data_IF_692289971795
#
_entry.id   IF_692289971795
#
_cell.length_a   1.000
_cell.length_b   1.000
_cell.length_c   1.000
_cell.angle_alpha   90.00
_cell.angle_beta   90.00
_cell.angle_gamma   90.00
#
_symmetry.space_group_name_H-M   'P 1'
#
loop_
_entity.id
_entity.type
_entity.pdbx_description
1 polymer ?
#
# COMPACT_ATOMS: atom_id res chain seq x y z
N UNK A 1 12.51 21.73 7.57
CA UNK A 1 13.50 20.87 8.64
C UNK A 1 13.48 19.79 9.28
N UNK A 2 14.64 18.67 9.43
CA UNK A 2 14.69 17.42 9.56
C UNK A 2 14.10 17.29 11.29
N UNK A 3 12.93 16.68 11.49
CA UNK A 3 12.69 16.31 13.18
C UNK A 3 13.11 14.91 13.23
N UNK A 4 13.69 14.73 14.28
CA UNK A 4 14.64 13.56 14.62
C UNK A 4 14.21 12.96 16.23
N UNK A 5 13.94 11.42 16.13
CA UNK A 5 13.48 10.96 17.24
C UNK A 5 14.99 10.09 17.62
N UNK A 6 15.46 10.50 19.10
CA UNK A 6 16.36 8.83 19.56
C UNK A 6 15.63 8.50 20.28
N UNK A 7 15.95 7.02 19.91
CA UNK A 7 15.41 5.72 21.06
C UNK A 7 16.51 4.92 21.62
N UNK A 8 15.69 4.89 22.67
CA UNK A 8 16.92 4.14 24.11
C UNK A 8 16.22 3.60 24.82
N UNK A 9 16.70 1.87 24.61
CA UNK A 9 15.47 1.17 25.40
C UNK A 9 16.73 0.69 26.91
N UNK A 10 16.23 0.52 27.80
CA UNK A 10 17.35 0.24 29.33
C UNK A 10 18.68 1.30 29.10
N UNK A 11 18.96 2.45 28.76
CA UNK A 11 19.50 2.88 28.81
C UNK A 11 20.87 2.58 27.55
N UNK A 12 20.43 2.07 26.59
CA UNK A 12 21.29 1.55 25.62
C UNK A 12 20.42 2.49 24.05
N UNK A 13 21.33 3.17 23.39
CA UNK A 13 20.70 3.39 21.83
C UNK A 13 20.26 2.60 21.38
N UNK A 14 19.56 2.36 20.90
CA UNK A 14 18.25 1.61 20.03
C UNK A 14 18.58 2.35 18.25
N UNK A 15 17.94 3.12 18.29
CA UNK A 15 17.66 3.94 16.76
C UNK A 15 17.70 5.41 16.90
N UNK A 16 18.39 6.21 15.49
CA UNK A 16 17.74 7.65 15.57
C UNK A 16 16.71 7.51 14.24
N UNK A 17 15.75 8.02 14.50
CA UNK A 17 15.01 8.44 13.43
C UNK A 17 14.83 9.38 12.97
N UNK A 18 14.34 9.62 11.53
CA UNK A 18 14.10 10.84 11.22
C UNK A 18 13.43 11.16 9.62
N UNK A 19 12.72 12.23 9.42
CA UNK A 19 12.38 12.64 7.99
C UNK A 19 12.97 13.88 7.62
N UNK A 20 13.50 14.08 6.14
CA UNK A 20 13.93 15.08 6.12
C UNK A 20 12.09 15.76 5.34
N UNK A 21 12.24 17.19 5.68
CA UNK A 21 11.18 17.97 5.41
C UNK A 21 10.22 18.07 5.63
N UNK A 22 8.50 18.18 4.70
CA UNK A 22 7.69 18.07 5.47
C UNK A 22 6.73 16.26 5.70
N UNK A 23 6.50 16.51 6.96
CA UNK A 23 6.14 14.70 6.93
C UNK A 23 5.61 14.54 8.74
N UNK A 24 5.75 13.51 9.02
CA UNK A 24 5.10 13.12 10.06
C UNK A 24 5.95 11.79 10.83
N UNK A 25 6.24 11.96 11.74
CA UNK A 25 7.28 10.84 12.40
C UNK A 25 6.11 10.67 14.02
N UNK A 26 6.13 9.41 14.43
CA UNK A 26 5.45 8.85 15.28
C UNK A 26 5.95 8.05 15.78
N UNK A 27 6.05 7.43 17.24
CA UNK A 27 6.32 6.57 18.10
C UNK A 27 5.21 6.12 18.74
N UNK A 28 5.35 4.68 18.76
CA UNK A 28 3.73 3.99 19.23
C UNK A 28 4.53 2.88 19.87
N UNK A 29 3.33 2.71 21.23
CA UNK A 29 3.73 1.23 22.23
C UNK A 29 2.11 0.66 22.02
N UNK A 30 2.11 -0.21 21.71
CA UNK A 30 0.86 -1.24 21.36
C UNK A 30 0.76 -2.26 22.59
N UNK A 31 -0.37 -2.70 23.00
CA UNK A 31 -0.33 -4.02 24.22
C UNK A 31 -1.45 -4.32 23.13
N UNK A 32 -1.45 -5.16 22.97
CA UNK A 32 -2.29 -6.62 22.55
C UNK A 32 -2.91 -8.04 23.18
N UNK A 33 -3.58 -8.58 23.23
CA UNK A 33 -4.03 -9.50 24.25
C UNK A 33 -5.24 -10.63 23.26
N UNK A 34 -4.54 -11.80 23.14
CA UNK A 34 -5.66 -12.70 22.01
C UNK A 34 -6.26 -13.31 23.22
N UNK A 35 -7.54 -13.92 23.35
CA UNK A 35 -8.94 -14.07 23.83
C UNK A 35 -8.20 -15.53 24.52
N UNK A 36 -7.29 -16.66 24.40
CA UNK A 36 -6.65 -17.39 24.63
C UNK A 36 -5.11 -17.34 24.92
N UNK A 37 -4.56 -16.27 24.93
CA UNK A 37 -2.74 -16.09 25.01
C UNK A 37 -2.21 -15.19 25.66
N UNK A 38 -1.40 -15.04 25.95
CA UNK A 38 -0.50 -13.93 26.56
C UNK A 38 -0.56 -12.72 26.02
N UNK A 39 -0.26 -11.53 26.51
CA UNK A 39 -0.62 -10.29 26.61
C UNK A 39 1.29 -9.83 25.27
N UNK A 40 0.77 -9.18 24.57
CA UNK A 40 2.26 -8.62 23.77
C UNK A 40 2.75 -7.27 23.66
N UNK A 41 4.09 -6.99 24.07
CA UNK A 41 3.99 -5.40 24.02
C UNK A 41 4.90 -5.12 22.88
N UNK A 42 4.49 -4.54 22.09
CA UNK A 42 5.73 -3.74 20.74
C UNK A 42 5.46 -2.89 21.09
N UNK A 43 6.51 -1.49 20.62
CA UNK A 43 6.95 -0.69 20.44
C UNK A 43 7.74 -0.69 18.89
N UNK A 44 7.08 0.36 18.22
CA UNK A 44 7.54 0.95 17.04
C UNK A 44 7.67 2.25 16.57
N UNK A 45 8.39 2.54 15.91
CA UNK A 45 8.72 4.18 15.52
C UNK A 45 8.56 3.96 13.91
N UNK A 46 7.82 4.79 13.29
CA UNK A 46 7.26 4.87 11.69
C UNK A 46 7.14 6.41 11.16
N UNK A 47 7.59 6.66 10.26
CA UNK A 47 7.20 8.29 9.52
C UNK A 47 6.82 7.64 8.21
N UNK A 48 5.86 9.13 7.66
CA UNK A 48 5.70 9.42 6.67
C UNK A 48 6.07 10.64 6.20
N UNK A 49 7.19 10.84 5.00
CA UNK A 49 7.88 11.86 4.74
C UNK A 49 9.04 11.39 3.42
N UNK A 50 9.78 12.64 3.61
CA UNK A 50 10.65 12.35 2.68
C UNK A 50 11.70 11.69 3.71
N UNK A 51 12.73 10.80 3.69
CA UNK A 51 13.94 10.07 4.44
C UNK A 51 15.29 10.11 3.67
N UNK A 52 15.14 10.22 2.48
CA UNK A 52 16.26 10.83 1.14
C UNK A 52 15.54 12.01 0.53
N UNK A 53 16.35 13.15 0.19
CA UNK A 53 16.22 13.85 -0.14
C UNK A 53 15.84 13.76 -2.13
N UNK A 54 16.66 12.37 -2.30
CA UNK A 54 16.53 11.95 -3.60
C UNK A 54 15.31 11.24 -4.26
N UNK A 55 14.32 11.06 -2.91
CA UNK A 55 13.05 10.98 -3.61
C UNK A 55 12.11 11.32 -4.25
N UNK A 56 11.31 10.86 -4.76
CA UNK A 56 10.49 11.99 -5.67
C UNK A 56 8.46 12.25 -5.05
N UNK A 57 8.58 11.11 -3.80
CA UNK A 57 7.19 11.14 -3.18
C UNK A 57 7.51 11.26 -1.65
N UNK A 58 6.48 11.22 -0.89
CA UNK A 58 6.60 10.80 0.59
C UNK A 58 6.72 8.98 0.89
N UNK A 59 6.90 8.81 1.97
CA UNK A 59 7.11 7.30 1.76
C UNK A 59 6.48 7.13 3.37
N UNK A 60 5.58 6.01 3.31
CA UNK A 60 5.61 4.99 4.95
C UNK A 60 7.03 4.33 5.64
N UNK A 61 8.19 5.05 6.29
CA UNK A 61 8.82 4.48 6.99
C UNK A 61 8.71 3.52 8.37
N UNK A 62 9.63 2.42 8.49
CA UNK A 62 9.75 2.12 9.73
C UNK A 62 11.50 2.00 10.52
N UNK A 63 11.55 2.06 11.49
CA UNK A 63 12.98 2.00 12.47
C UNK A 63 12.36 0.43 12.92
N UNK A 64 13.45 -0.50 13.15
CA UNK A 64 13.19 -1.96 13.92
C UNK A 64 12.15 -1.92 15.02
N UNK A 65 11.27 -3.08 15.15
CA UNK A 65 10.35 -3.01 15.63
C UNK A 65 11.24 -3.34 17.06
N UNK A 66 10.47 -3.30 18.78
CA UNK A 66 11.56 -3.76 19.45
C UNK A 66 10.12 -4.74 20.53
N UNK A 67 10.18 -5.69 20.62
CA UNK A 67 9.53 -6.67 21.99
C UNK A 67 9.85 -5.73 23.13
N UNK A 68 8.99 -5.51 23.88
CA UNK A 68 9.15 -5.03 25.39
C UNK A 68 8.65 -5.73 26.52
N UNK A 69 9.50 -6.03 27.38
CA UNK A 69 9.05 -7.23 28.27
C UNK A 69 8.54 -6.19 30.04
N UNK A 70 7.43 -6.55 30.38
CA UNK A 70 7.37 -5.88 31.85
C UNK A 70 8.69 -5.43 32.37
N UNK A 71 8.99 -3.95 32.83
CA UNK A 71 10.38 -3.54 33.66
C UNK A 71 11.19 -2.79 32.84
N UNK A 72 11.09 -3.29 31.20
CA UNK A 72 11.34 -1.74 30.47
C UNK A 72 11.24 -0.62 30.40
N UNK A 73 12.56 0.17 30.08
CA UNK A 73 12.68 1.64 29.92
C UNK A 73 12.62 2.05 28.55
N UNK A 74 11.75 2.79 28.29
CA UNK A 74 11.62 3.54 27.04
C UNK A 74 12.02 5.18 27.20
N UNK A 75 13.21 5.43 26.37
CA UNK A 75 13.23 6.82 26.34
C UNK A 75 13.17 7.60 24.62
N UNK A 76 12.63 8.33 25.18
CA UNK A 76 12.53 8.92 23.28
C UNK A 76 13.18 10.60 23.82
N UNK A 77 14.05 10.99 22.74
CA UNK A 77 14.61 12.04 22.95
C UNK A 77 14.04 12.77 21.73
N UNK A 78 13.56 14.23 21.19
CA UNK A 78 13.50 14.75 20.09
C UNK A 78 15.02 15.84 19.88
N UNK A 79 15.72 15.24 18.91
CA UNK A 79 16.82 15.98 18.24
C UNK A 79 16.87 17.10 17.47
N UNK A 80 17.91 17.92 17.31
CA UNK A 80 17.77 18.83 16.13
C UNK A 80 17.79 18.19 14.77
N UNK A 81 17.85 19.13 13.46
CA UNK A 81 17.90 18.72 12.44
C UNK A 81 19.59 17.78 12.41
N UNK A 82 19.72 16.50 11.48
CA UNK A 82 20.87 16.29 11.30
C UNK A 82 20.79 14.56 10.84
N UNK A 83 22.24 13.64 11.12
CA UNK A 83 21.59 12.37 10.58
C UNK A 83 20.95 11.42 11.10
N UNK A 84 20.48 10.40 11.10
CA UNK A 84 19.43 9.57 11.17
C UNK A 84 19.58 8.50 10.85
N UNK A 85 19.24 7.29 11.53
CA UNK A 85 19.70 5.52 10.81
C UNK A 85 18.86 5.63 10.20
N UNK A 86 19.40 4.57 9.01
CA UNK A 86 17.99 3.99 7.91
C UNK A 86 17.04 3.60 8.13
N UNK A 87 15.69 3.88 7.94
CA UNK A 87 14.77 3.44 8.03
C UNK A 87 14.70 1.46 7.99
N UNK A 88 14.56 0.44 8.59
CA UNK A 88 14.49 -1.01 8.53
C UNK A 88 13.76 -1.03 7.16
N UNK A 89 13.81 -1.89 5.82
CA UNK A 89 12.48 -2.33 5.11
C UNK A 89 12.02 -0.86 4.51
N UNK A 90 13.28 0.03 3.95
CA UNK A 90 12.40 1.38 3.06
C UNK A 90 11.63 0.81 2.40
N UNK A 91 10.39 1.30 2.58
CA UNK A 91 9.49 0.93 1.23
C UNK A 91 9.59 1.55 -0.19
N UNK A 92 11.16 2.21 -0.51
CA UNK A 92 11.63 2.22 -1.46
C UNK A 92 12.69 1.27 -2.49
N UNK A 93 12.36 0.12 -1.19
CA UNK A 93 13.56 -0.69 -1.72
C UNK A 93 12.98 -2.32 -1.68
N UNK A 94 12.87 -2.92 -1.95
CA UNK A 94 12.35 -4.17 -2.38
C UNK A 94 12.95 -5.51 -1.06
N UNK A 95 12.54 -5.78 -0.56
CA UNK A 95 13.24 -6.96 0.33
C UNK A 95 13.51 -8.14 -0.70
N UNK A 96 13.14 -8.38 -2.08
CA UNK A 96 13.37 -9.09 -2.58
C UNK A 96 12.99 -9.04 -4.06
N UNK A 97 13.56 -9.21 -5.14
CA UNK A 97 12.91 -8.93 -6.27
C UNK A 97 13.03 -10.48 -7.28
N UNK A 98 11.60 -10.82 -8.14
CA UNK A 98 11.90 -11.70 -9.02
C UNK A 98 11.28 -11.01 -10.35
N UNK A 99 11.48 -11.96 -10.85
CA UNK A 99 10.41 -12.42 -12.56
C UNK A 99 9.46 -13.43 -12.81
N UNK A 100 8.42 -12.78 -12.68
CA UNK A 100 7.09 -13.68 -12.74
C UNK A 100 6.52 -13.57 -14.07
N UNK A 101 6.24 -14.79 -14.87
CA UNK A 101 5.87 -14.94 -15.91
C UNK A 101 4.38 -14.15 -16.46
N UNK A 102 3.45 -13.66 -15.55
CA UNK A 102 2.37 -13.10 -15.58
C UNK A 102 2.60 -11.52 -15.34
N UNK A 103 3.39 -11.22 -13.92
CA UNK A 103 3.48 -10.02 -13.36
C UNK A 103 4.55 -9.32 -13.84
N UNK A 104 5.31 -10.01 -14.54
CA UNK A 104 6.69 -9.59 -14.96
C UNK A 104 7.52 -8.87 -13.81
N UNK A 105 8.12 -8.00 -13.37
CA UNK A 105 9.44 -7.39 -12.37
C UNK A 105 8.50 -6.99 -11.22
N UNK A 106 8.54 -8.32 -10.01
CA UNK A 106 8.02 -8.29 -8.76
C UNK A 106 9.00 -7.87 -7.90
N UNK A 107 8.29 -6.73 -6.91
CA UNK A 107 9.24 -6.09 -5.59
C UNK A 107 8.36 -6.74 -4.23
N UNK A 108 8.94 -7.60 -3.52
CA UNK A 108 8.43 -7.84 -2.34
C UNK A 108 8.52 -6.99 -1.21
N UNK A 109 8.06 -6.56 -0.55
CA UNK A 109 8.01 -5.48 0.24
C UNK A 109 6.72 -6.23 1.69
N UNK A 110 7.76 -6.61 2.63
CA UNK A 110 6.90 -6.73 4.13
C UNK A 110 5.79 -8.29 3.47
N UNK A 111 4.63 -8.42 3.10
CA UNK A 111 4.05 -9.07 3.25
C UNK A 111 3.16 -8.71 1.52
N UNK A 112 3.66 -8.34 0.79
CA UNK A 112 3.18 -7.89 -0.56
C UNK A 112 3.99 -8.21 -1.39
N UNK A 113 3.55 -8.69 -2.58
CA UNK A 113 4.30 -8.06 -4.38
C UNK A 113 3.75 -7.04 -4.97
N UNK A 114 4.68 -5.88 -5.37
CA UNK A 114 3.74 -5.14 -6.55
C UNK A 114 4.41 -5.23 -7.49
N UNK A 115 3.70 -4.98 -8.30
CA UNK A 115 4.87 -4.96 -10.57
C UNK A 115 3.42 -3.59 -10.92
N UNK A 116 4.10 -3.31 -11.37
CA UNK A 116 3.58 -2.38 -12.73
C UNK A 116 3.51 -3.47 -14.08
N UNK A 117 2.44 -3.59 -14.40
CA UNK A 117 2.10 -4.19 -15.90
C UNK A 117 1.91 -3.42 -16.49
N UNK A 118 1.53 -3.88 -18.34
CA UNK A 118 0.82 -3.59 -19.11
C UNK A 118 -0.76 -4.45 -18.96
N UNK A 119 -1.78 -3.58 -19.47
CA UNK A 119 -3.05 -3.52 -18.88
C UNK A 119 -4.18 -3.44 -20.42
N UNK A 120 -3.76 -4.40 -21.51
CA UNK A 120 -4.23 -4.01 -22.86
C UNK A 120 -5.88 -3.81 -22.98
N UNK A 121 -6.55 -2.83 -22.17
CA UNK A 121 -8.03 -3.20 -21.87
C UNK A 121 -8.42 -1.24 -22.09
N UNK A 122 -8.53 -0.59 -23.33
CA UNK A 122 -9.06 0.25 -23.18
C UNK A 122 -10.22 0.81 -22.39
N UNK A 123 -9.85 1.71 -21.65
CA UNK A 123 -9.07 3.00 -21.78
C UNK A 123 -8.21 2.61 -20.69
N UNK A 124 -7.67 2.04 -20.43
CA UNK A 124 -6.49 1.26 -19.34
C UNK A 124 -5.62 0.85 -19.73
N UNK A 125 -4.40 1.42 -19.44
CA UNK A 125 -2.91 0.91 -20.53
C UNK A 125 -1.87 0.58 -19.45
N UNK A 126 -2.19 1.21 -17.80
CA UNK A 126 -1.08 0.15 -17.10
C UNK A 126 -1.75 0.02 -15.88
N UNK A 127 -1.67 -1.47 -15.00
CA UNK A 127 -2.04 -1.59 -13.82
C UNK A 127 -0.92 -1.80 -12.77
N UNK A 128 -1.11 -0.95 -11.66
CA UNK A 128 -0.06 -1.46 -10.04
C UNK A 128 -0.84 -2.36 -9.94
N UNK A 129 0.03 -3.50 -9.68
CA UNK A 129 -0.98 -4.79 -9.08
C UNK A 129 -0.17 -4.66 -7.85
N UNK A 130 -1.03 -5.12 -6.95
CA UNK A 130 -0.15 -5.07 -5.09
C UNK A 130 -0.89 -6.50 -5.04
N UNK A 131 0.13 -7.63 -4.55
CA UNK A 131 -0.73 -8.82 -4.39
C UNK A 131 0.13 -9.28 -3.22
N UNK A 132 -0.60 -9.11 -2.03
CA UNK A 132 -0.52 -10.33 -0.55
C UNK A 132 -0.46 -11.55 -0.98
N UNK A 133 1.09 -12.05 -0.45
CA UNK A 133 1.23 -13.37 -0.99
C UNK A 133 2.37 -13.59 0.10
N UNK A 134 3.16 -14.84 0.44
CA UNK A 134 4.42 -14.93 0.97
C UNK A 134 5.75 -14.67 0.14
N UNK A 135 6.64 -14.78 1.14
CA UNK A 135 8.39 -14.44 0.17
C UNK A 135 8.38 -15.51 -1.12
N UNK A 136 7.42 -16.03 -1.51
CA UNK A 136 7.42 -17.32 -2.60
C UNK A 136 7.02 -16.85 -3.94
N UNK A 137 6.27 -15.77 -3.51
CA UNK A 137 5.83 -15.35 -4.92
C UNK A 137 4.37 -15.20 -5.08
N UNK A 138 3.16 -15.30 -5.93
CA UNK A 138 2.29 -15.09 -6.00
C UNK A 138 1.48 -16.42 -6.42
N UNK A 139 0.67 -16.89 -6.03
CA UNK A 139 -0.02 -18.32 -6.24
C UNK A 139 -0.54 -18.46 -7.91
N UNK A 140 -0.81 -19.59 -7.88
CA UNK A 140 -1.67 -20.37 -9.57
C UNK A 140 -2.63 -19.10 -9.43
N UNK A 141 -3.75 -18.45 -8.15
CA UNK A 141 -5.12 -18.22 -8.20
C UNK A 141 -4.61 -16.86 -8.46
N UNK A 142 -3.68 -16.37 -8.24
CA UNK A 142 -3.65 -14.91 -7.98
C UNK A 142 -3.36 -15.03 -9.73
N UNK A 143 -2.62 -15.64 -10.45
CA UNK A 143 -2.00 -15.63 -11.49
C UNK A 143 -3.11 -15.57 -12.42
N UNK A 144 -4.12 -16.58 -12.62
CA UNK A 144 -5.14 -17.46 -12.91
C UNK A 144 -6.47 -15.99 -13.27
N UNK A 145 -6.13 -14.89 -12.13
CA UNK A 145 -7.28 -13.75 -12.09
C UNK A 145 -6.78 -12.82 -12.68
N UNK A 146 -5.50 -12.28 -12.91
CA UNK A 146 -5.07 -11.09 -13.41
C UNK A 146 -5.13 -12.08 -15.28
N UNK A 147 -4.83 -12.89 -15.75
CA UNK A 147 -5.08 -13.45 -16.81
C UNK A 147 -6.39 -13.43 -17.38
N UNK A 148 -7.27 -14.06 -16.85
CA UNK A 148 -8.58 -13.74 -16.93
C UNK A 148 -9.03 -12.50 -16.63
N UNK A 149 -8.54 -11.50 -15.73
CA UNK A 149 -9.52 -9.67 -15.81
C UNK A 149 -8.80 -9.71 -17.38
N UNK A 150 -7.75 -9.50 -17.62
CA UNK A 150 -7.02 -9.41 -19.14
C UNK A 150 -8.34 -9.45 -20.26
N UNK A 151 -8.18 -10.59 -20.63
CA UNK A 151 -9.62 -11.01 -21.20
C UNK A 151 -11.04 -10.47 -21.28
N UNK A 152 -11.73 -10.26 -19.81
CA UNK A 152 -12.48 -10.17 -19.51
C UNK A 152 -13.49 -8.69 -19.05
N UNK A 153 -11.84 -7.96 -18.85
CA UNK A 153 -12.25 -6.67 -18.44
C UNK A 153 -13.05 -6.06 -19.62
N UNK A 154 -12.47 -5.80 -21.07
CA UNK A 154 -13.68 -4.89 -22.01
C UNK A 154 -14.86 -5.35 -21.80
N UNK A 155 -15.42 -6.49 -21.54
CA UNK A 155 -16.64 -7.22 -21.51
C UNK A 155 -17.43 -6.38 -19.67
N UNK A 156 -16.65 -6.40 -19.00
CA UNK A 156 -17.05 -5.85 -17.36
C UNK A 156 -17.38 -4.15 -17.62
N UNK A 157 -16.33 -3.83 -18.51
CA UNK A 157 -16.24 -2.52 -18.71
C UNK A 157 -17.48 -1.37 -18.34
N UNK A 158 -18.77 -1.85 -19.56
CA UNK A 158 -20.07 -0.99 -19.29
C UNK A 158 -20.56 -0.99 -18.17
N UNK A 159 -20.76 -2.48 -17.20
CA UNK A 159 -20.67 -2.39 -15.49
C UNK A 159 -19.90 -1.76 -14.89
N UNK A 160 -18.45 -1.48 -15.19
CA UNK A 160 -17.73 -1.02 -13.82
C UNK A 160 -17.92 0.63 -14.50
N UNK A 161 -18.60 1.05 -15.29
CA UNK A 161 -18.52 2.17 -15.37
C UNK A 161 -20.11 2.71 -14.90
N UNK A 162 -21.04 1.73 -14.85
CA UNK A 162 -22.27 1.90 -14.60
C UNK A 162 -22.08 1.93 -12.93
N UNK A 163 -21.50 0.97 -12.12
CA UNK A 163 -20.98 1.35 -10.68
C UNK A 163 -20.55 2.04 -10.47
N UNK A 164 -19.50 3.02 -11.24
CA UNK A 164 -18.30 3.73 -10.10
C UNK A 164 -19.63 5.12 -10.62
N UNK A 165 -20.20 5.04 -11.49
CA UNK A 165 -21.11 6.48 -11.28
C UNK A 165 -22.11 6.74 -10.54
N UNK A 166 -22.69 5.97 -9.51
CA UNK A 166 -23.50 5.63 -8.09
C UNK A 166 -22.51 5.82 -6.96
N UNK A 167 -21.31 5.68 -7.23
CA UNK A 167 -20.79 6.46 -6.10
C UNK A 167 -19.80 7.85 -6.61
N UNK A 168 -19.69 8.26 -7.33
CA UNK A 168 -19.40 9.77 -7.47
C UNK A 168 -20.31 10.59 -7.30
N UNK A 169 -19.85 11.51 -6.77
CA UNK A 169 -20.80 12.59 -6.07
C UNK A 169 -21.35 13.56 -7.02
N UNK A 170 -20.39 13.82 -8.41
CA UNK A 170 -20.96 14.50 -9.47
C UNK A 170 -21.25 14.31 -10.60
N UNK A 171 -20.54 13.42 -11.01
CA UNK A 171 -20.53 12.32 -12.74
C UNK A 171 -21.51 11.86 -12.51
N UNK A 172 -22.93 11.61 -12.95
CA UNK A 172 -23.84 10.91 -13.00
C UNK A 172 -24.17 10.09 -14.76
N UNK A 173 -23.28 10.37 -15.25
CA UNK A 173 -22.81 9.92 -16.65
C UNK A 173 -21.64 8.81 -17.23
N UNK A 174 -22.11 7.68 -17.22
CA UNK A 174 -21.17 6.53 -17.01
C UNK A 174 -20.17 6.98 -18.58
N UNK A 175 -20.63 7.59 -19.43
CA UNK A 175 -19.79 7.53 -20.55
C UNK A 175 -18.68 9.23 -19.87
N UNK A 176 -19.15 10.23 -19.35
CA UNK A 176 -18.38 10.89 -18.89
C UNK A 176 -17.67 10.91 -18.10
N UNK A 177 -17.87 9.74 -16.88
CA UNK A 177 -16.69 9.50 -16.05
C UNK A 177 -16.08 8.48 -16.77
N UNK A 178 -16.13 7.81 -17.62
CA UNK A 178 -15.10 6.82 -18.28
C UNK A 178 -14.33 7.60 -19.56
N UNK A 179 -14.62 8.72 -19.65
CA UNK A 179 -13.40 9.35 -20.40
C UNK A 179 -12.83 10.16 -19.40
N UNK A 180 -12.72 10.55 -18.21
CA UNK A 180 -12.22 10.95 -17.05
C UNK A 180 -11.37 9.78 -16.13
N UNK A 181 -11.68 8.85 -16.38
CA UNK A 181 -11.03 7.65 -15.63
C UNK A 181 -9.13 7.73 -15.92
N UNK A 182 -8.28 8.25 -15.00
CA UNK A 182 -6.94 7.70 -15.84
C UNK A 182 -6.40 6.69 -15.93
N UNK A 183 -5.68 6.62 -16.99
CA UNK A 183 -5.56 5.37 -17.91
C UNK A 183 -4.57 3.85 -16.86
N UNK A 184 -4.30 4.66 -15.57
CA UNK A 184 -3.88 3.44 -14.65
C UNK A 184 -4.93 2.83 -13.61
N UNK A 185 -4.73 1.62 -13.32
CA UNK A 185 -6.04 0.98 -12.34
C UNK A 185 -4.89 0.62 -11.66
N UNK A 186 -5.66 0.56 -10.05
CA UNK A 186 -5.19 -0.42 -9.08
C UNK A 186 -5.44 -1.59 -9.24
N UNK A 187 -4.61 -2.71 -9.24
CA UNK A 187 -5.32 -4.16 -8.47
C UNK A 187 -4.93 -4.63 -6.95
N UNK A 188 -5.52 -4.96 -6.23
CA UNK A 188 -5.35 -5.68 -5.07
C UNK A 188 -5.94 -7.11 -5.03
N UNK A 189 -5.06 -7.93 -4.95
CA UNK A 189 -5.33 -9.65 -4.69
C UNK A 189 -4.68 -10.13 -3.31
N UNK A 190 -5.76 -10.49 -2.63
CA UNK A 190 -5.68 -10.60 -1.35
C UNK A 190 -5.65 -11.89 -1.15
N UNK A 191 -4.39 -13.25 -0.84
CA UNK A 191 -4.93 -14.19 -0.66
C UNK A 191 -5.26 -15.04 -1.68
N UNK A 192 -5.80 -16.50 -1.56
CA UNK A 192 -6.63 -17.65 -2.37
C UNK A 192 -7.64 -17.00 -2.35
N UNK A 193 -8.25 -16.14 -3.38
CA UNK A 193 -9.76 -15.89 -3.23
C UNK A 193 -9.96 -16.12 -4.80
N UNK A 194 -11.03 -16.34 -5.20
CA UNK A 194 -11.40 -15.44 -6.76
C UNK A 194 -12.04 -13.79 -6.87
N UNK A 195 -11.51 -13.47 -5.40
CA UNK A 195 -11.55 -12.16 -5.75
C UNK A 195 -10.87 -11.08 -5.93
N UNK A 196 -10.80 -10.19 -7.33
CA UNK A 196 -9.81 -8.93 -7.13
C UNK A 196 -10.58 -7.20 -7.24
N UNK A 197 -9.97 -6.34 -6.53
CA UNK A 197 -10.33 -5.19 -6.22
C UNK A 197 -9.77 -4.29 -7.20
N UNK A 198 -10.35 -3.09 -7.75
CA UNK A 198 -10.03 -2.76 -8.29
C UNK A 198 -9.95 -1.07 -8.13
N UNK A 199 -8.97 -0.10 -8.29
CA UNK A 199 -9.14 1.08 -7.76
C UNK A 199 -8.67 2.30 -9.08
N UNK A 200 -9.41 3.07 -9.24
CA UNK A 200 -9.54 3.74 -10.47
C UNK A 200 -9.55 5.12 -9.56
N UNK A 201 -8.94 6.27 -10.36
CA UNK A 201 -8.39 7.69 -10.27
C UNK A 201 -9.19 8.47 -11.34
N UNK A 202 -9.68 9.69 -10.83
CA UNK A 202 -11.01 10.79 -11.71
C UNK A 202 -9.71 12.06 -11.86
N UNK A 203 -9.31 11.94 -13.10
CA UNK A 203 -8.56 13.29 -13.65
C UNK A 203 -9.43 14.46 -13.30
N UNK A 204 -9.21 15.37 -12.48
CA UNK A 204 -9.45 17.02 -12.18
C UNK A 204 -10.46 16.42 -10.82
N UNK A 205 -10.32 15.37 -10.17
CA UNK A 205 -11.07 15.30 -9.19
C UNK A 205 -10.45 15.80 -7.47
N UNK A 206 -11.07 16.87 -7.29
CA UNK A 206 -10.41 18.15 -6.28
C UNK A 206 -9.93 17.17 -4.90
N UNK A 207 -10.24 15.93 -4.41
CA UNK A 207 -10.14 15.48 -3.19
C UNK A 207 -9.56 14.00 -3.45
N UNK A 208 -8.87 13.84 -4.14
CA UNK A 208 -7.64 12.86 -4.66
C UNK A 208 -8.54 11.44 -4.50
N UNK A 209 -9.51 11.44 -4.60
CA UNK A 209 -10.57 10.25 -4.41
C UNK A 209 -10.29 8.96 -4.89
N UNK A 210 -10.42 8.06 -4.57
CA UNK A 210 -9.98 6.82 -5.01
C UNK A 210 -11.83 5.89 -4.97
N UNK A 211 -11.54 4.98 -6.02
CA UNK A 211 -12.87 4.04 -6.85
C UNK A 211 -12.92 3.10 -6.59
N UNK A 212 -13.36 2.43 -6.06
CA UNK A 212 -13.28 0.84 -5.77
C UNK A 212 -14.17 0.19 -6.41
N UNK A 213 -13.84 -0.87 -6.57
CA UNK A 213 -14.95 -1.82 -7.54
C UNK A 213 -14.02 -3.42 -7.13
N UNK A 214 -14.80 -4.58 -6.54
CA UNK A 214 -14.57 -5.65 -6.01
C UNK A 214 -15.09 -6.47 -7.18
N UNK A 215 -14.71 -7.36 -7.52
CA UNK A 215 -14.93 -8.24 -8.56
C UNK A 215 -14.95 -9.59 -7.26
N UNK A 216 -16.42 -10.49 -7.57
CA UNK A 216 -16.01 -11.69 -7.21
C UNK A 216 -16.63 -12.90 -8.09
N UNK A 217 -16.33 -13.94 -8.97
CA UNK A 217 -16.42 -14.42 -9.50
C UNK A 217 -16.94 -14.04 -10.95
N UNK A 218 -15.93 -12.43 -11.31
CA UNK A 218 -16.61 -12.10 -12.38
C UNK A 218 -17.37 -11.32 -12.68
N UNK A 219 -18.21 -10.73 -11.16
CA UNK A 219 -19.73 -10.09 -10.96
C UNK A 219 -18.95 -9.06 -10.34
N UNK A 220 -19.84 -7.69 -10.36
CA UNK A 220 -19.19 -6.42 -9.35
C UNK A 220 -20.14 -7.11 -7.78
N UNK A 221 -19.39 -7.26 -7.37
CA UNK A 221 -19.93 -7.20 -5.61
C UNK A 221 -19.70 -6.47 -4.68
N UNK A 222 -19.06 -5.39 -4.97
CA UNK A 222 -19.35 -3.95 -3.88
C UNK A 222 -18.42 -3.05 -5.05
N UNK A 223 -18.84 -1.95 -4.63
CA UNK A 223 -18.69 -0.56 -5.17
C UNK A 223 -18.65 0.53 -3.95
N UNK A 224 -17.12 1.25 -3.74
CA UNK A 224 -17.41 2.64 -3.06
C UNK A 224 -15.95 3.58 -3.32
N UNK A 225 -16.86 4.26 -2.78
CA UNK A 225 -15.25 5.84 -2.63
C UNK A 225 -14.87 5.80 -1.81
N UNK A 226 -13.62 6.07 -1.47
CA UNK A 226 -12.66 6.59 -0.09
C UNK A 226 -11.99 7.74 -0.27
N UNK A 227 -12.49 8.80 0.12
CA UNK A 227 -12.04 10.20 0.70
C UNK A 227 -10.70 10.21 1.96
#
# INVERSE_FOLDING_TARGET
>A
MSTRFELIKNGKRVCIAGIDGDGVLSAILSYGKPENGDGTHDFGISGLGMFDASQDRQHHVAWPRHELATGDEITIRILPPGEFDQPEGSVGSPQKSMHDPVFGNLNYYVDSWDAIIEFDSAPLQTAHVHICADENGPTECQRSIIITLRERHSQLWPSICSALVRCHPEITKPRKLAKLLLPQVGINLYGDTSEAELVYSVEGDAGERAYFVKLRDWEIAEVFMAE
#
